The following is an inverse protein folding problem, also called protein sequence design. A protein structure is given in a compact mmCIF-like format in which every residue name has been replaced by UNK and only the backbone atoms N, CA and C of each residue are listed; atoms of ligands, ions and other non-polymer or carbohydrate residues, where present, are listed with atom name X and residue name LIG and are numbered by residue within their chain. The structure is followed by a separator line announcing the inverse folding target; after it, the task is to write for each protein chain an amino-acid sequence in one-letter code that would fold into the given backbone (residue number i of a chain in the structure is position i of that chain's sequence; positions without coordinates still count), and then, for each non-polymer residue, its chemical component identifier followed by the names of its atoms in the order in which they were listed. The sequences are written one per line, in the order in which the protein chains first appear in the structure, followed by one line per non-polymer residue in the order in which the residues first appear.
data_IF_437788135755
#
_entry.id   IF_437788135755
#
_cell.length_a   1.000
_cell.length_b   1.000
_cell.length_c   1.000
_cell.angle_alpha   90.00
_cell.angle_beta   90.00
_cell.angle_gamma   90.00
#
_symmetry.space_group_name_H-M   'P 1'
#
loop_
_entity.id
_entity.type
_entity.pdbx_description
1 polymer ?
#
# COMPACT_ATOMS: atom_id res chain seq x y z
N UNK A 1 4.08 -12.01 -30.99
CA UNK A 1 4.19 -11.54 -29.69
C UNK A 1 4.35 -10.17 -29.53
N UNK A 2 3.25 -9.43 -28.72
CA UNK A 2 3.64 -8.07 -27.92
C UNK A 2 2.70 -8.01 -26.73
N UNK A 3 3.73 -8.49 -25.55
CA UNK A 3 3.04 -8.06 -24.80
C UNK A 3 2.73 -6.61 -24.07
N UNK A 4 1.25 -6.14 -24.09
CA UNK A 4 1.36 -4.98 -23.88
C UNK A 4 2.16 -4.27 -22.48
N UNK A 5 3.04 -3.54 -21.97
CA UNK A 5 3.71 -3.35 -20.96
C UNK A 5 2.79 -2.09 -20.35
N UNK A 6 1.56 -2.60 -19.64
CA UNK A 6 1.08 -1.24 -18.56
C UNK A 6 2.19 0.04 -18.23
N UNK A 7 2.45 0.65 -18.94
CA UNK A 7 2.73 1.75 -18.99
C UNK A 7 2.43 3.02 -17.43
N UNK A 8 2.89 2.12 -16.27
CA UNK A 8 2.65 2.63 -14.41
C UNK A 8 3.11 3.88 -15.05
N UNK A 9 2.23 5.03 -14.93
CA UNK A 9 2.93 6.78 -14.56
C UNK A 9 3.71 6.55 -13.07
N UNK A 10 4.93 7.05 -13.26
CA UNK A 10 5.69 7.35 -12.05
C UNK A 10 4.72 7.95 -10.94
N UNK A 11 3.91 7.50 -10.24
CA UNK A 11 2.98 8.00 -9.01
C UNK A 11 3.75 9.12 -8.56
N UNK A 12 3.54 10.50 -9.10
CA UNK A 12 4.04 11.76 -8.70
C UNK A 12 3.10 11.79 -7.25
N UNK A 13 3.48 11.47 -6.35
CA UNK A 13 3.10 11.53 -5.01
C UNK A 13 3.22 13.29 -4.34
N UNK A 14 2.48 13.90 -4.86
CA UNK A 14 2.46 15.58 -4.39
C UNK A 14 2.96 15.98 -3.28
N UNK A 15 3.40 17.44 -3.01
CA UNK A 15 4.13 18.36 -1.86
C UNK A 15 3.57 17.73 -0.69
N UNK A 16 3.01 16.62 -0.42
CA UNK A 16 3.31 16.48 1.15
C UNK A 16 3.93 15.45 1.72
N UNK A 17 4.51 14.76 0.76
CA UNK A 17 5.67 14.01 1.30
C UNK A 17 6.98 14.82 1.23
N UNK A 18 7.28 15.78 0.90
CA UNK A 18 8.25 16.70 0.94
C UNK A 18 8.73 16.93 2.28
N UNK A 19 8.11 16.90 3.04
CA UNK A 19 8.70 17.60 3.93
C UNK A 19 9.31 16.07 5.36
N UNK A 20 9.16 14.92 5.06
CA UNK A 20 9.08 13.88 5.54
C UNK A 20 10.92 13.48 4.89
N UNK A 21 12.02 13.18 6.21
CA UNK A 21 13.56 13.05 5.72
C UNK A 21 13.27 11.58 5.87
N UNK A 22 14.39 10.59 5.25
CA UNK A 22 14.52 9.33 4.98
C UNK A 22 13.99 8.37 5.87
N UNK A 23 13.37 7.44 5.46
CA UNK A 23 12.51 6.52 6.78
C UNK A 23 11.83 7.18 8.04
N UNK A 24 11.35 8.60 8.10
CA UNK A 24 10.48 8.98 8.61
C UNK A 24 8.93 8.64 8.45
N UNK A 25 8.46 8.56 7.00
CA UNK A 25 7.46 8.39 6.92
C UNK A 25 6.90 7.39 5.75
N UNK A 26 5.95 6.61 5.91
CA UNK A 26 5.95 5.29 5.03
C UNK A 26 4.53 4.81 4.39
N UNK A 27 4.17 4.52 3.33
CA UNK A 27 2.75 4.57 2.83
C UNK A 27 3.10 2.61 2.58
N UNK A 28 1.82 2.30 3.06
CA UNK A 28 1.62 0.63 3.18
C UNK A 28 0.51 0.35 2.23
N UNK A 29 0.57 -0.53 1.63
CA UNK A 29 -0.52 -0.86 0.46
C UNK A 29 -0.85 -2.39 0.41
N UNK A 30 -1.90 -2.55 0.11
CA UNK A 30 -2.68 -4.15 -0.20
C UNK A 30 -2.56 -4.51 -1.98
N UNK A 31 -1.61 -5.32 -2.50
CA UNK A 31 -1.80 -5.30 -3.74
C UNK A 31 -2.50 -7.02 -4.52
N UNK A 32 -3.44 -7.40 -4.89
CA UNK A 32 -3.72 -8.36 -5.60
C UNK A 32 -2.76 -9.12 -6.55
N UNK A 33 -2.28 -9.82 -6.28
CA UNK A 33 -1.50 -10.15 -7.81
C UNK A 33 -2.35 -11.74 -8.46
N UNK A 34 -1.97 -11.31 -9.80
CA UNK A 34 -2.62 -12.43 -10.85
C UNK A 34 -2.68 -14.05 -10.45
N UNK A 35 -3.01 -14.71 -10.48
CA UNK A 35 -3.71 -15.78 -10.28
C UNK A 35 -2.48 -16.99 -10.36
N UNK A 36 -1.38 -17.24 -9.85
CA UNK A 36 -0.30 -18.44 -10.12
C UNK A 36 -0.68 -19.65 -9.83
N UNK A 37 -0.40 -20.44 -10.32
CA UNK A 37 -1.06 -22.31 -10.26
C UNK A 37 -0.93 -22.56 -8.68
N UNK A 38 0.05 -21.74 -8.16
CA UNK A 38 0.42 -21.75 -6.40
C UNK A 38 -0.16 -21.24 -5.44
N UNK A 39 -1.24 -20.53 -5.73
CA UNK A 39 -2.53 -20.13 -4.50
C UNK A 39 -2.27 -18.60 -3.78
N UNK A 40 -0.90 -18.55 -4.28
CA UNK A 40 -0.57 -16.52 -3.42
C UNK A 40 -1.25 -15.53 -4.25
N UNK A 41 -1.97 -14.71 -3.36
CA UNK A 41 -2.72 -13.95 -3.94
C UNK A 41 -2.73 -12.63 -3.54
N UNK A 42 -2.11 -12.59 -2.55
CA UNK A 42 -1.72 -11.11 -2.06
C UNK A 42 -0.14 -10.75 -1.84
N UNK A 43 0.37 -9.03 -2.13
CA UNK A 43 1.22 -9.30 -1.06
C UNK A 43 0.90 -7.30 -0.43
N UNK A 44 1.67 -7.40 -0.04
CA UNK A 44 2.11 -5.87 1.11
C UNK A 44 3.30 -4.95 0.18
N UNK A 45 2.95 -3.78 -0.22
CA UNK A 45 3.75 -3.16 -1.03
C UNK A 45 3.73 -1.92 0.78
N UNK A 46 5.45 -1.50 0.71
CA UNK A 46 5.72 -0.82 1.56
C UNK A 46 6.49 0.37 0.31
N UNK A 47 6.33 1.70 0.88
CA UNK A 47 6.78 2.76 0.11
C UNK A 47 7.52 3.70 0.86
N UNK A 48 8.63 4.27 0.95
CA UNK A 48 9.38 5.05 1.71
C UNK A 48 8.55 6.14 0.76
N UNK A 49 8.92 7.91 1.76
CA UNK A 49 8.46 8.54 1.44
C UNK A 49 8.97 9.22 0.63
N UNK A 50 10.26 9.77 1.06
CA UNK A 50 11.29 10.49 0.48
C UNK A 50 12.03 10.46 -0.66
N UNK A 51 12.22 8.75 -0.66
CA UNK A 51 12.91 8.71 -2.42
C UNK A 51 11.47 7.35 -2.67
N UNK A 52 10.69 7.25 -2.51
CA UNK A 52 9.77 6.53 -3.22
C UNK A 52 10.05 5.11 -3.58
N UNK A 53 11.48 4.27 -1.89
CA UNK A 53 12.04 3.23 -2.48
C UNK A 53 10.74 2.18 -1.43
N UNK A 54 10.35 1.12 -2.78
CA UNK A 54 9.54 0.29 -2.69
C UNK A 54 9.97 -0.99 -2.44
N UNK A 55 9.43 -1.71 -1.41
CA UNK A 55 9.82 -3.18 -0.55
C UNK A 55 8.74 -3.73 -0.75
N UNK A 56 8.30 -4.62 -1.09
CA UNK A 56 7.20 -6.04 -1.45
C UNK A 56 7.19 -7.40 -0.23
N UNK A 57 6.65 -7.39 0.41
CA UNK A 57 6.17 -9.12 0.81
C UNK A 57 5.35 -9.89 0.63
N UNK A 58 5.36 -10.63 0.58
CA UNK A 58 4.19 -11.76 -0.22
C UNK A 58 3.42 -12.03 0.78
N UNK A 59 1.78 -12.03 0.66
CA UNK A 59 0.99 -12.41 2.00
C UNK A 59 0.53 -13.14 1.85
N UNK A 60 0.22 -14.58 2.20
CA UNK A 60 -1.33 -15.11 1.87
C UNK A 60 -2.37 -14.56 1.81
N UNK A 61 -2.36 -13.69 2.88
CA UNK A 61 -3.78 -13.09 3.26
C UNK A 61 -3.52 -11.46 3.34
N UNK A 62 -4.60 -10.44 2.44
CA UNK A 62 -4.76 -9.51 3.31
C UNK A 62 -5.12 -9.43 4.62
N UNK A 63 -4.31 -9.19 5.92
CA UNK A 63 -4.75 -9.11 6.86
C UNK A 63 -3.92 -7.82 7.63
N UNK A 64 -4.74 -7.10 8.39
CA UNK A 64 -3.52 -6.43 9.65
C UNK A 64 -2.07 -7.11 10.25
N UNK A 65 -2.78 -7.86 10.41
CA UNK A 65 -1.56 -8.85 11.09
C UNK A 65 0.08 -9.09 10.39
N UNK A 66 -0.50 -9.61 9.37
CA UNK A 66 0.38 -9.71 8.58
C UNK A 66 0.77 -8.49 7.47
N UNK A 67 0.00 -7.18 7.74
CA UNK A 67 0.90 -6.12 7.04
C UNK A 67 1.62 -5.50 8.53
N UNK A 68 1.59 -5.46 9.95
CA UNK A 68 2.13 -5.05 10.76
C UNK A 68 3.62 -6.15 10.76
N UNK A 69 3.46 -7.55 10.82
CA UNK A 69 4.86 -8.46 10.34
C UNK A 69 5.62 -7.87 9.22
N UNK A 70 4.81 -7.48 8.26
CA UNK A 70 5.50 -6.84 6.84
C UNK A 70 5.91 -5.24 7.32
N UNK A 71 6.17 -4.83 7.94
CA UNK A 71 6.04 -3.37 8.27
C UNK A 71 6.93 -3.43 9.07
N UNK A 72 7.34 -4.32 10.06
CA UNK A 72 8.29 -5.02 11.34
C UNK A 72 9.30 -5.25 10.73
N UNK A 73 8.71 -6.26 9.65
CA UNK A 73 10.83 -7.18 9.16
C UNK A 73 11.44 -6.13 8.04
N UNK A 74 10.62 -5.18 6.81
CA UNK A 74 11.02 -4.92 6.14
C UNK A 74 11.30 -3.46 6.61
N UNK A 75 10.49 -2.48 7.43
CA UNK A 75 10.33 -1.25 7.82
C UNK A 75 11.42 -1.35 9.27
N UNK A 76 10.78 -1.73 10.15
CA UNK A 76 11.88 -1.36 11.23
C UNK A 76 13.01 -2.00 11.94
N UNK A 77 13.40 -2.95 10.69
CA UNK A 77 14.54 -3.63 11.59
C UNK A 77 15.74 -2.83 10.78
N UNK A 78 15.14 -2.35 9.52
CA UNK A 78 15.92 -1.79 8.55
C UNK A 78 16.49 -0.12 8.67
N UNK A 79 15.02 -0.06 8.86
CA UNK A 79 14.99 1.79 8.50
C UNK A 79 14.58 2.65 10.02
N UNK A 80 14.51 1.51 11.13
CA UNK A 80 13.83 2.26 12.49
C UNK A 80 12.57 2.51 12.34
N UNK A 81 11.94 2.91 13.51
CA UNK A 81 10.82 3.01 13.96
C UNK A 81 9.99 4.43 13.18
N UNK A 82 9.27 4.37 11.79
CA UNK A 82 8.34 5.60 11.42
C UNK A 82 7.55 6.57 12.40
N UNK A 83 8.06 7.78 11.91
CA UNK A 83 6.83 8.60 12.45
C UNK A 83 5.94 8.70 12.08
N UNK A 84 5.57 8.21 10.84
CA UNK A 84 4.16 8.23 9.97
C UNK A 84 4.03 7.21 9.06
N UNK A 85 2.81 6.15 9.22
CA UNK A 85 2.26 5.08 8.19
C UNK A 85 1.06 5.93 7.90
N UNK A 86 0.97 5.71 6.20
CA UNK A 86 -0.11 5.87 5.31
C UNK A 86 -0.86 4.59 5.12
N UNK A 87 -1.86 4.43 5.52
CA UNK A 87 -2.65 2.75 4.87
C UNK A 87 -3.78 3.73 3.76
N UNK A 88 -4.09 2.48 3.03
CA UNK A 88 -5.29 2.73 2.82
C UNK A 88 -6.63 2.14 3.72
N UNK A 89 -8.08 2.77 3.75
CA UNK A 89 -8.89 2.85 4.75
C UNK A 89 -9.66 1.48 4.31
N UNK A 90 -9.18 0.69 3.64
CA UNK A 90 -9.64 -0.99 3.43
C UNK A 90 -9.85 -1.65 5.08
N UNK A 91 -10.83 -2.29 4.55
CA UNK A 91 -11.34 -3.12 6.58
C UNK A 91 -9.96 -4.25 6.20
N UNK A 92 -9.29 -4.52 5.96
CA UNK A 92 -7.87 -5.02 5.84
C UNK A 92 -7.04 -4.44 6.98
N UNK A 93 -6.92 -3.05 7.07
CA UNK A 93 -5.83 -2.13 8.12
C UNK A 93 -7.07 -1.47 8.96
N UNK A 94 -8.33 -1.06 8.79
CA UNK A 94 -9.13 -0.86 9.94
C UNK A 94 -9.72 -2.00 11.40
N UNK A 95 -8.39 -1.82 11.67
CA UNK A 95 -8.46 -2.89 13.38
C UNK A 95 -7.70 -1.89 14.61
N UNK A 96 -8.29 -2.10 15.72
CA UNK A 96 -7.62 -2.23 16.54
C UNK A 96 -6.69 -2.16 16.93
N UNK A 97 -5.74 -3.51 16.50
CA UNK A 97 -4.41 -3.61 16.29
C UNK A 97 -3.47 -2.93 15.79
N UNK A 98 -3.43 -2.18 14.55
CA UNK A 98 -2.92 -0.97 14.56
C UNK A 98 -2.88 0.05 14.78
N UNK A 99 -3.98 0.76 15.16
CA UNK A 99 -3.77 1.65 16.41
C UNK A 99 -3.20 1.26 17.35
N UNK A 100 -3.57 0.00 18.26
CA UNK A 100 -2.36 -0.14 19.66
C UNK A 100 -0.86 -0.44 18.76
N UNK A 101 -0.79 -0.75 17.48
CA UNK A 101 0.86 -0.57 17.43
C UNK A 101 1.20 0.65 17.13
N UNK A 102 0.39 1.19 16.36
CA UNK A 102 0.61 2.50 16.37
C UNK A 102 1.24 3.56 17.37
N UNK A 103 0.02 3.66 18.22
CA UNK A 103 0.25 3.66 20.09
C UNK A 103 1.76 3.25 20.60
N UNK A 104 2.16 2.42 21.07
CA UNK A 104 3.47 1.26 21.11
C UNK A 104 4.56 1.52 20.67
N UNK A 105 4.16 2.25 19.07
CA UNK A 105 5.65 2.26 18.75
C UNK A 105 5.73 3.93 18.37
N UNK A 106 4.75 5.04 18.99
CA UNK A 106 4.79 6.70 18.62
C UNK A 106 4.96 6.63 17.74
N UNK A 107 4.38 5.88 16.50
CA UNK A 107 4.04 6.46 15.15
C UNK A 107 2.27 6.52 14.79
N UNK A 108 2.41 8.16 14.03
CA UNK A 108 1.10 8.43 13.78
C UNK A 108 0.85 7.45 12.51
N UNK A 109 -0.41 7.00 12.80
CA UNK A 109 -1.32 6.13 11.55
C UNK A 109 -2.27 6.78 10.98
N UNK A 110 -2.02 7.31 9.87
CA UNK A 110 -3.14 7.93 9.10
C UNK A 110 -3.93 7.05 7.58
N UNK A 111 -5.16 6.93 7.82
CA UNK A 111 -5.81 5.96 6.63
C UNK A 111 -6.58 7.31 5.81
N UNK A 112 -5.66 6.67 4.36
CA UNK A 112 -6.45 8.00 3.24
C UNK A 112 -7.52 7.47 2.84
N UNK A 113 -8.21 8.12 2.75
CA UNK A 113 -9.90 7.80 1.56
C UNK A 113 -9.47 7.30 0.11
N UNK A 114 -9.71 6.06 0.03
CA UNK A 114 -9.99 5.76 -1.47
C UNK A 114 -10.31 6.48 -1.58
N UNK A 115 -9.63 6.81 -3.32
CA UNK A 115 -9.77 7.94 -4.25
C UNK A 115 -11.32 7.77 -4.74
N UNK A 116 -12.27 8.78 -4.45
CA UNK A 116 -13.60 8.39 -4.89
C UNK A 116 -13.20 8.43 -6.75
N UNK A 117 -13.58 7.58 -7.32
CA UNK A 117 -13.55 7.76 -8.88
C UNK A 117 -14.40 9.09 -9.37
N UNK A 118 -13.43 10.10 -9.46
CA UNK A 118 -14.89 11.00 -10.38
C UNK A 118 -15.83 10.62 -10.62
N UNK A 119 -16.70 10.88 -11.07
CA UNK A 119 -18.13 10.24 -11.93
C UNK A 119 -17.89 10.21 -13.61
N UNK A 120 -17.25 9.19 -13.79
CA UNK A 120 -17.22 9.22 -15.40
C UNK A 120 -18.46 9.46 -16.61
N UNK A 121 -19.11 10.87 -15.99
CA UNK A 121 -19.95 11.14 -17.53
C UNK A 121 -18.95 11.10 -18.67
N UNK A 122 -19.35 9.57 -19.45
CA UNK A 122 -19.18 9.14 -20.56
C UNK A 122 -19.30 7.70 -20.78
N UNK A 123 -20.61 7.53 -21.32
CA UNK A 123 -21.41 5.82 -21.65
C UNK A 123 -20.35 5.65 -23.20
N UNK A 124 -20.16 4.46 -22.72
CA UNK A 124 -19.77 3.64 -24.19
C UNK A 124 -19.82 2.30 -23.85
N UNK A 125 -21.38 2.19 -25.02
CA UNK A 125 -21.86 0.95 -24.86
C UNK A 125 -20.72 0.28 -25.34
N UNK A 126 -20.68 -1.25 -24.79
CA UNK A 126 -20.85 -2.40 -25.83
C UNK A 126 -20.74 -3.88 -25.28
N UNK A 127 -20.99 -4.42 -25.08
CA UNK A 127 -21.91 -5.94 -24.99
C UNK A 127 -20.43 -6.67 -25.65
N UNK A 128 -19.50 -7.70 -25.15
CA UNK A 128 -18.81 -9.02 -26.05
C UNK A 128 -19.22 -10.15 -24.88
N UNK A 129 -19.30 -11.16 -25.15
CA UNK A 129 -19.90 -12.59 -23.99
C UNK A 129 -18.45 -13.30 -23.90
N UNK A 130 -18.15 -14.03 -23.22
CA UNK A 130 -17.11 -15.20 -22.83
C UNK A 130 -15.56 -15.28 -22.84
#
# INVERSE_FOLDING_TARGET
MRCNQASQAPLRYGGRWLKYKYGQAWRIDHITLPQTCQGKRHALTVVEAATGWLETYPVPHATAWNALLGLEKQVRWRHGTPERIESDNRTHFRNNLIDTWAKEHGSEWVYHIPYHALASGGKSNDAMDC
#
